data_IF_018096480252
#
_entry.id   IF_018096480252
#
_cell.length_a   1.000
_cell.length_b   1.000
_cell.length_c   1.000
_cell.angle_alpha   90.00
_cell.angle_beta   90.00
_cell.angle_gamma   90.00
#
_symmetry.space_group_name_H-M   'P 1'
#
loop_
_entity.id
_entity.type
_entity.pdbx_description
1 polymer ?
#
# COMPACT_ATOMS: atom_id res chain seq x y z
N UNK A 1 3.10 -1.58 33.27
CA UNK A 1 1.96 -0.27 34.00
C UNK A 1 2.22 0.93 34.84
N UNK A 2 2.54 0.78 35.69
CA UNK A 2 3.04 2.17 36.70
C UNK A 2 3.59 3.07 35.77
N UNK A 3 4.74 2.38 35.28
CA UNK A 3 5.95 3.39 34.89
C UNK A 3 5.92 4.13 33.15
N UNK A 4 4.86 3.31 32.40
CA UNK A 4 4.49 4.11 31.17
C UNK A 4 3.14 5.00 31.47
N UNK A 5 2.58 4.68 32.46
CA UNK A 5 1.45 6.01 32.67
C UNK A 5 2.28 7.16 33.06
N UNK A 6 3.29 7.32 33.66
CA UNK A 6 4.18 8.17 34.10
C UNK A 6 4.84 9.51 33.00
N UNK A 7 4.95 8.46 32.10
CA UNK A 7 5.34 9.07 30.72
C UNK A 7 4.43 9.26 29.93
N UNK A 8 2.91 9.26 29.89
CA UNK A 8 1.99 9.54 29.09
C UNK A 8 1.86 10.89 29.47
N UNK A 9 2.06 12.72 28.49
CA UNK A 9 1.43 13.61 28.68
C UNK A 9 0.25 13.78 29.54
N UNK A 10 -0.75 13.39 29.08
CA UNK A 10 -2.35 12.76 29.43
C UNK A 10 -2.72 11.61 29.82
N UNK A 11 -2.10 10.95 30.88
CA UNK A 11 -2.16 10.00 31.72
C UNK A 11 -3.09 8.91 31.18
N UNK A 12 -3.15 8.79 29.60
CA UNK A 12 -3.90 7.46 28.94
C UNK A 12 -2.86 6.41 28.17
N UNK A 13 -2.86 5.47 28.63
CA UNK A 13 -2.01 3.72 28.49
C UNK A 13 -2.90 3.26 28.10
N UNK A 14 -2.89 3.18 26.21
CA UNK A 14 -3.73 1.68 25.79
C UNK A 14 -3.22 0.46 25.68
N UNK A 15 -3.23 -0.52 26.36
CA UNK A 15 -2.62 -2.16 26.19
C UNK A 15 -3.55 -2.79 24.88
N UNK A 16 -2.77 -2.97 23.74
CA UNK A 16 -3.19 -4.04 22.68
C UNK A 16 -2.59 -4.88 22.70
N UNK A 17 -2.90 -6.42 22.60
CA UNK A 17 -2.63 -7.35 21.81
C UNK A 17 -2.35 -7.25 20.12
N UNK A 18 -1.31 -7.94 19.68
CA UNK A 18 -0.82 -7.96 18.49
C UNK A 18 -0.11 -9.18 18.17
N UNK A 19 -0.86 -10.08 16.90
CA UNK A 19 -0.25 -11.38 16.59
C UNK A 19 1.07 -10.96 15.72
N UNK A 20 2.31 -11.36 16.16
CA UNK A 20 3.21 -11.45 15.31
C UNK A 20 3.50 -12.23 14.12
N UNK A 21 4.27 -11.81 12.80
CA UNK A 21 4.41 -12.58 11.54
C UNK A 21 4.25 -14.13 12.13
N UNK A 22 5.13 -14.41 13.17
CA UNK A 22 5.60 -15.98 13.44
C UNK A 22 3.88 -16.23 14.55
N UNK A 23 3.36 -16.31 14.57
CA UNK A 23 1.64 -16.22 15.39
C UNK A 23 2.13 -16.09 17.01
N UNK A 24 2.69 -15.97 17.37
CA UNK A 24 3.11 -15.43 18.71
C UNK A 24 2.50 -14.16 19.23
N UNK A 25 1.23 -14.25 20.16
CA UNK A 25 0.83 -12.82 20.66
C UNK A 25 1.69 -11.96 21.64
N UNK A 26 2.06 -10.87 21.38
CA UNK A 26 2.83 -9.52 22.51
C UNK A 26 1.39 -8.84 22.73
N UNK A 27 1.70 -8.13 23.89
CA UNK A 27 1.33 -7.36 24.38
C UNK A 27 2.26 -5.63 23.89
N UNK A 28 1.31 -4.74 23.50
CA UNK A 28 1.82 -3.58 22.96
C UNK A 28 0.80 -2.43 23.57
N UNK A 29 1.87 -1.34 24.87
CA UNK A 29 1.27 -0.75 24.94
C UNK A 29 1.25 0.95 24.18
N UNK A 30 0.24 1.29 23.88
CA UNK A 30 0.00 2.36 23.47
C UNK A 30 0.22 3.82 24.44
N UNK A 31 0.79 4.87 24.35
CA UNK A 31 1.36 5.58 25.17
C UNK A 31 0.43 7.13 24.81
N UNK A 32 -0.48 7.43 25.14
CA UNK A 32 -1.48 8.41 25.04
C UNK A 32 -0.58 9.42 24.35
N UNK A 33 -0.75 10.43 23.64
CA UNK A 33 -0.01 11.67 23.65
C UNK A 33 1.20 11.68 23.00
N UNK A 34 1.76 10.63 23.16
CA UNK A 34 3.27 10.59 22.65
C UNK A 34 2.98 8.93 21.17
N UNK A 35 3.82 9.92 19.61
CA UNK A 35 3.76 8.49 18.77
C UNK A 35 5.00 7.50 18.70
N UNK A 36 4.79 6.79 18.60
CA UNK A 36 6.10 5.60 19.19
C UNK A 36 6.40 5.09 17.64
N UNK A 37 7.50 5.01 17.51
CA UNK A 37 8.21 5.10 15.89
C UNK A 37 9.23 3.82 15.95
N UNK A 38 9.44 2.87 15.46
CA UNK A 38 9.97 1.69 15.07
C UNK A 38 10.97 1.99 14.01
N UNK A 39 12.51 2.48 14.30
CA UNK A 39 13.63 2.98 13.46
C UNK A 39 14.03 1.91 12.50
N UNK A 40 14.09 0.56 13.00
CA UNK A 40 14.14 -0.36 11.96
C UNK A 40 12.78 -0.42 11.11
N UNK A 41 11.86 -0.46 10.96
CA UNK A 41 10.75 -0.59 10.16
C UNK A 41 10.94 0.93 9.44
N UNK A 42 11.22 2.03 9.91
CA UNK A 42 11.46 3.51 8.52
C UNK A 42 12.65 3.06 8.22
N UNK A 43 13.78 2.67 8.47
CA UNK A 43 15.43 2.52 7.94
C UNK A 43 14.87 1.46 6.61
N UNK A 44 13.85 0.23 7.06
CA UNK A 44 13.59 -0.90 5.55
C UNK A 44 12.54 -0.05 4.80
N UNK A 45 12.15 0.58 5.17
CA UNK A 45 10.88 1.31 4.62
C UNK A 45 11.29 2.30 3.48
N UNK A 46 12.17 3.20 4.12
CA UNK A 46 12.69 4.16 2.99
C UNK A 46 14.56 4.20 2.85
N UNK A 47 14.95 3.00 2.81
CA UNK A 47 16.29 2.52 2.30
C UNK A 47 15.79 1.65 1.31
N UNK A 48 16.62 1.79 0.15
CA UNK A 48 16.44 1.18 -1.32
C UNK A 48 17.49 0.55 -1.61
N UNK A 49 18.50 0.39 -0.35
CA UNK A 49 20.11 -0.74 -0.56
C UNK A 49 19.77 -1.89 0.06
N UNK A 50 19.93 -3.25 -0.54
CA UNK A 50 19.91 -4.66 0.01
C UNK A 50 20.85 -4.51 0.50
N UNK A 51 20.55 -4.96 2.13
CA UNK A 51 21.47 -5.68 2.83
C UNK A 51 21.68 -6.65 3.13
N UNK A 52 22.49 -6.92 3.81
CA UNK A 52 23.00 -8.71 4.68
C UNK A 52 22.25 -8.64 5.41
N UNK A 53 22.04 -7.25 6.61
CA UNK A 53 21.87 -7.82 7.99
C UNK A 53 21.16 -6.26 8.25
N UNK A 54 19.69 -5.93 8.71
CA UNK A 54 19.17 -5.04 9.59
C UNK A 54 19.21 -4.64 11.16
N UNK A 55 20.31 -5.26 11.22
CA UNK A 55 20.86 -5.57 12.88
C UNK A 55 21.43 -3.82 13.08
N UNK A 56 20.57 -3.78 14.28
CA UNK A 56 21.74 -2.32 14.46
C UNK A 56 23.03 -2.20 14.19
N UNK A 57 23.63 -2.85 14.59
CA UNK A 57 25.16 -3.00 15.03
C UNK A 57 25.66 -2.90 13.24
N UNK A 58 25.39 -3.94 12.53
CA UNK A 58 25.54 -3.91 10.98
C UNK A 58 25.16 -2.64 10.16
N UNK A 59 24.30 -1.78 10.75
CA UNK A 59 23.33 -0.55 10.00
C UNK A 59 24.46 0.81 10.35
N UNK A 60 24.47 0.57 12.23
CA UNK A 60 25.81 1.64 12.36
C UNK A 60 26.94 1.40 11.80
N UNK A 61 27.75 0.11 11.44
CA UNK A 61 29.07 0.10 11.22
C UNK A 61 29.09 0.60 9.68
N UNK A 62 27.70 -0.04 8.44
CA UNK A 62 27.71 0.45 7.48
C UNK A 62 27.26 2.23 6.70
N UNK A 63 26.73 2.95 7.99
CA UNK A 63 26.58 3.89 7.82
C UNK A 63 26.95 4.99 8.71
N UNK A 64 27.57 4.52 9.63
CA UNK A 64 28.20 5.66 10.89
C UNK A 64 29.78 5.08 11.15
N UNK A 65 30.29 4.01 10.14
CA UNK A 65 31.33 3.18 10.96
C UNK A 65 31.34 2.82 12.35
N UNK A 66 30.92 3.03 13.11
CA UNK A 66 30.38 3.00 14.68
C UNK A 66 29.84 1.47 14.79
N UNK A 67 29.96 1.29 15.91
CA UNK A 67 29.68 -0.41 16.51
C UNK A 67 29.06 -0.23 17.74
N UNK A 68 28.13 -1.31 18.17
CA UNK A 68 27.85 -1.61 19.20
C UNK A 68 29.12 -1.55 20.32
N UNK A 69 28.45 -1.62 21.46
CA UNK A 69 29.70 -2.05 22.55
C UNK A 69 29.36 -3.68 22.64
N UNK A 70 30.71 -4.05 22.45
CA UNK A 70 30.73 -5.76 22.78
C UNK A 70 30.82 -6.22 24.51
N UNK A 71 30.31 -7.09 24.48
CA UNK A 71 30.35 -7.68 25.62
C UNK A 71 29.87 -9.16 25.71
N UNK A 72 30.29 -10.38 26.68
CA UNK A 72 30.57 -11.56 26.60
C UNK A 72 29.16 -12.10 27.47
N UNK A 73 28.63 -13.09 27.31
CA UNK A 73 27.32 -13.50 27.67
C UNK A 73 26.15 -12.76 27.13
N UNK A 74 25.21 -13.24 28.43
CA UNK A 74 23.46 -12.28 27.67
C UNK A 74 23.57 -11.24 28.56
N UNK A 75 22.77 -10.22 27.99
CA UNK A 75 22.02 -9.18 28.65
C UNK A 75 21.93 -9.43 30.23
N UNK A 76 21.25 -10.14 30.72
CA UNK A 76 20.98 -10.44 31.73
C UNK A 76 22.40 -10.95 32.51
N UNK A 77 23.24 -11.63 31.72
CA UNK A 77 24.30 -11.63 32.55
C UNK A 77 25.14 -10.06 32.85
N UNK A 78 25.02 -9.54 31.67
CA UNK A 78 26.03 -8.13 32.03
C UNK A 78 24.82 -7.25 32.97
N UNK A 79 23.96 -7.54 33.26
CA UNK A 79 23.04 -6.81 34.19
C UNK A 79 23.09 -7.47 35.52
N UNK A 80 23.61 -7.93 35.56
CA UNK A 80 23.76 -8.81 37.25
C UNK A 80 25.12 -8.77 37.57
N UNK A 81 26.15 -9.05 36.34
CA UNK A 81 27.41 -8.60 36.89
C UNK A 81 28.87 -7.66 36.49
N UNK A 82 28.07 -6.57 36.00
CA UNK A 82 28.74 -4.95 35.00
C UNK A 82 27.53 -4.22 34.64
N UNK A 83 27.20 -3.66 35.39
CA UNK A 83 25.91 -2.77 35.64
C UNK A 83 26.57 -1.47 35.04
N UNK A 84 27.46 -1.25 35.35
CA UNK A 84 28.24 -0.06 34.27
C UNK A 84 28.41 -0.20 33.53
N UNK A 85 29.06 -1.57 32.34
CA UNK A 85 29.19 -1.70 30.83
C UNK A 85 27.16 -1.84 30.50
N UNK A 86 26.73 -2.61 31.59
CA UNK A 86 25.23 -2.41 31.42
C UNK A 86 24.25 -1.03 30.45
N UNK A 87 24.78 -0.06 31.15
CA UNK A 87 24.33 1.58 31.48
C UNK A 87 24.84 2.21 29.92
N UNK A 88 25.99 1.68 29.52
CA UNK A 88 27.17 2.00 28.62
C UNK A 88 26.38 1.62 26.94
N UNK A 89 26.29 0.10 27.11
CA UNK A 89 25.72 -0.58 26.46
C UNK A 89 24.22 0.10 26.30
N UNK A 90 23.48 0.70 26.68
CA UNK A 90 22.08 0.87 26.27
C UNK A 90 22.50 2.54 25.58
N UNK A 91 23.01 3.03 26.57
CA UNK A 91 23.57 4.67 25.77
C UNK A 91 24.10 4.39 24.85
N UNK A 92 24.93 3.39 24.28
CA UNK A 92 25.44 3.72 22.78
C UNK A 92 24.41 2.92 21.70
N UNK A 93 23.75 2.35 22.25
CA UNK A 93 22.16 2.39 21.10
C UNK A 93 21.58 3.21 20.96
N UNK A 94 21.07 4.20 22.25
CA UNK A 94 20.32 5.54 21.54
C UNK A 94 21.32 5.92 21.16
N UNK A 95 22.57 6.18 21.04
CA UNK A 95 23.88 7.32 20.75
C UNK A 95 23.31 7.04 18.80
N UNK A 96 23.84 5.89 18.86
CA UNK A 96 23.18 5.31 17.08
C UNK A 96 22.33 5.50 16.90
N UNK A 97 20.89 5.30 17.23
CA UNK A 97 19.64 5.72 16.90
C UNK A 97 19.78 7.07 16.44
N UNK A 98 20.58 7.63 17.18
CA UNK A 98 20.43 9.58 17.30
C UNK A 98 21.41 9.84 16.14
N UNK A 99 21.99 9.37 15.95
CA UNK A 99 23.25 9.31 14.70
C UNK A 99 22.79 9.35 13.57
N UNK A 100 22.09 8.21 13.72
CA UNK A 100 21.53 7.82 12.25
C UNK A 100 20.48 8.59 11.69
N UNK A 101 19.28 8.95 12.76
CA UNK A 101 18.34 10.01 12.22
C UNK A 101 18.88 11.23 11.96
N UNK A 102 20.29 11.58 12.14
CA UNK A 102 20.57 12.71 11.91
C UNK A 102 21.46 12.71 11.17
N UNK A 103 21.64 11.62 10.48
CA UNK A 103 22.63 11.50 9.09
C UNK A 103 21.14 11.44 8.00
N UNK A 104 19.76 10.54 8.52
CA UNK A 104 19.17 10.31 7.56
C UNK A 104 18.14 11.41 7.21
N UNK A 105 17.73 11.76 8.28
CA UNK A 105 16.74 12.65 8.51
C UNK A 105 15.45 12.00 8.59
N UNK A 106 14.99 11.19 8.71
CA UNK A 106 13.46 10.43 8.26
C UNK A 106 12.25 10.67 8.98
N UNK A 107 12.57 10.90 10.59
CA UNK A 107 11.50 12.03 10.97
C UNK A 107 10.84 12.87 10.31
N UNK A 108 12.25 13.94 10.07
CA UNK A 108 12.05 15.41 9.17
C UNK A 108 10.64 14.52 7.88
N UNK A 109 11.55 13.71 6.81
CA UNK A 109 10.46 12.96 6.04
C UNK A 109 9.21 12.33 6.25
N UNK A 110 9.16 11.65 7.07
CA UNK A 110 7.69 11.03 7.70
C UNK A 110 7.11 12.11 8.35
N UNK A 111 7.32 13.48 9.47
CA UNK A 111 6.39 14.59 9.26
C UNK A 111 6.20 15.47 8.34
N UNK A 112 7.00 15.38 7.02
CA UNK A 112 6.84 16.37 6.20
C UNK A 112 5.49 15.65 5.33
N UNK A 113 5.56 13.96 4.89
CA UNK A 113 4.87 13.23 4.15
C UNK A 113 3.30 12.90 5.61
N UNK A 114 3.19 12.85 6.84
CA UNK A 114 2.06 13.20 7.40
C UNK A 114 1.11 14.17 7.52
N UNK A 115 1.77 15.37 7.38
CA UNK A 115 1.58 16.73 7.59
C UNK A 115 0.64 17.04 6.05
N UNK A 116 1.67 16.23 4.81
CA UNK A 116 0.87 17.00 3.72
C UNK A 116 0.14 15.87 3.31
N UNK A 117 -0.36 14.74 4.19
CA UNK A 117 -1.19 14.09 3.90
C UNK A 117 -2.46 13.87 4.79
N UNK A 118 -2.66 15.18 5.90
CA UNK A 118 -3.34 15.51 6.76
C UNK A 118 -3.46 14.16 7.86
N UNK A 119 -2.88 13.41 7.84
CA UNK A 119 -2.64 12.34 9.06
C UNK A 119 -1.97 12.21 9.78
N UNK A 120 -2.70 11.86 11.21
CA UNK A 120 -2.02 11.81 12.49
C UNK A 120 -0.57 11.03 11.88
N UNK A 121 0.86 11.13 12.81
CA UNK A 121 1.89 10.78 12.79
C UNK A 121 1.80 8.90 12.66
N UNK A 122 0.71 8.89 14.05
CA UNK A 122 0.90 7.05 14.47
C UNK A 122 0.00 6.40 13.11
N UNK A 123 -0.24 6.70 11.59
CA UNK A 123 -0.08 6.11 10.46
C UNK A 123 0.67 6.39 9.75
N UNK A 124 1.81 6.43 10.04
CA UNK A 124 3.27 7.00 8.83
C UNK A 124 3.07 5.84 8.23
N UNK A 125 2.66 4.43 8.44
CA UNK A 125 2.79 3.17 7.69
C UNK A 125 1.82 2.47 7.27
N UNK A 126 0.32 3.34 7.36
CA UNK A 126 -0.50 2.65 6.90
C UNK A 126 -0.72 3.75 6.02
N UNK A 127 -0.38 2.74 4.57
CA UNK A 127 -0.44 3.83 2.84
C UNK A 127 -1.89 4.11 2.92
N UNK A 128 -3.17 3.04 3.31
CA UNK A 128 -4.38 3.24 2.80
C UNK A 128 -4.48 5.14 3.60
N UNK A 129 -4.70 4.78 4.94
CA UNK A 129 -4.96 5.76 5.72
C UNK A 129 -4.49 7.29 5.56
N UNK A 130 -3.43 7.27 5.13
CA UNK A 130 -2.00 8.29 4.30
C UNK A 130 -2.86 8.80 2.85
N UNK A 131 -3.32 7.79 1.88
CA UNK A 131 -3.83 8.37 0.72
C UNK A 131 -5.15 8.16 1.23
N UNK A 132 -6.10 7.95 1.77
CA UNK A 132 -7.49 8.33 2.19
C UNK A 132 -7.17 9.98 2.81
N UNK A 133 -6.16 10.01 3.78
CA UNK A 133 -5.90 11.85 4.30
C UNK A 133 -6.13 12.51 3.20
N UNK A 134 -4.61 11.85 2.18
CA UNK A 134 -4.51 13.04 0.85
C UNK A 134 -5.42 13.52 0.02
N UNK A 135 -6.68 12.18 -0.35
CA UNK A 135 -7.76 12.43 -1.19
C UNK A 135 -8.98 12.88 -0.31
N UNK A 136 -9.07 12.97 0.77
CA UNK A 136 -9.86 13.71 1.28
C UNK A 136 -9.69 15.40 1.28
N UNK A 137 -8.21 15.61 1.64
CA UNK A 137 -7.76 16.96 1.50
C UNK A 137 -8.05 17.75 0.77
N UNK A 138 -7.98 16.87 -0.57
CA UNK A 138 -7.86 17.66 -2.02
C UNK A 138 -9.18 17.69 -2.33
N UNK A 139 -9.74 16.49 -2.47
CA UNK A 139 -11.29 16.58 -2.75
C UNK A 139 -12.44 17.59 -1.68
N UNK A 140 -12.18 18.04 -0.40
CA UNK A 140 -12.56 19.22 0.59
C UNK A 140 -12.38 20.48 -0.10
N UNK A 141 -11.25 20.59 -0.78
CA UNK A 141 -10.92 21.99 -1.46
C UNK A 141 -12.33 22.28 -2.77
N UNK A 142 -12.23 21.43 -3.23
CA UNK A 142 -13.63 21.09 -4.20
C UNK A 142 -14.58 21.09 -3.77
N UNK A 143 -15.10 20.81 -2.75
CA UNK A 143 -16.16 20.52 -1.77
C UNK A 143 -17.17 19.39 -2.42
N UNK A 144 -15.89 18.21 -2.75
CA UNK A 144 -16.51 16.88 -2.97
C UNK A 144 -16.79 16.58 -1.48
N UNK A 145 -17.41 15.25 -0.89
CA UNK A 145 -17.26 14.45 -0.55
C UNK A 145 -17.49 13.05 -0.84
N UNK A 146 -16.86 12.26 -0.23
CA UNK A 146 -16.88 10.84 -0.68
C UNK A 146 -17.63 9.91 0.24
N UNK A 147 -18.89 8.85 -0.42
CA UNK A 147 -19.30 8.23 0.45
C UNK A 147 -19.09 7.53 1.34
N UNK A 148 -20.22 6.95 2.25
CA UNK A 148 -19.43 6.47 3.64
C UNK A 148 -18.89 4.60 2.84
N UNK A 149 -18.32 4.49 3.67
CA UNK A 149 -17.92 2.87 3.46
C UNK A 149 -19.01 1.96 3.72
N UNK A 150 -20.06 1.15 2.86
CA UNK A 150 -20.83 0.66 3.55
C UNK A 150 -20.12 -1.16 4.30
N UNK A 151 -19.92 -0.77 5.61
CA UNK A 151 -19.30 -2.16 7.15
C UNK A 151 -20.08 -3.33 6.08
N UNK A 152 -21.46 -2.81 5.86
CA UNK A 152 -22.57 -4.28 5.92
C UNK A 152 -22.56 -4.89 4.65
N UNK A 153 -21.63 -4.29 3.36
CA UNK A 153 -22.08 -5.48 2.59
C UNK A 153 -20.42 -6.18 2.46
N UNK A 154 -20.78 -7.59 2.87
CA UNK A 154 -19.77 -8.70 2.87
C UNK A 154 -19.11 -8.70 1.32
N UNK A 155 -17.95 -7.99 1.37
CA UNK A 155 -17.02 -7.98 0.58
C UNK A 155 -16.83 -9.30 -0.61
N UNK A 156 -17.39 -9.55 -1.30
CA UNK A 156 -17.17 -10.59 -2.36
C UNK A 156 -15.80 -10.68 -2.44
N UNK A 157 -15.29 -11.93 -2.68
CA UNK A 157 -14.17 -11.76 -3.11
C UNK A 157 -14.07 -12.19 -4.73
N UNK A 158 -13.35 -11.10 -4.81
CA UNK A 158 -12.93 -10.93 -6.29
C UNK A 158 -11.46 -11.95 -6.82
N UNK A 159 -11.80 -12.37 -8.14
CA UNK A 159 -11.25 -13.35 -8.76
C UNK A 159 -9.93 -12.60 -9.24
N UNK A 160 -8.67 -12.90 -8.94
CA UNK A 160 -7.79 -12.29 -8.45
C UNK A 160 -7.03 -12.38 -10.43
N UNK A 161 -5.96 -11.93 -10.76
CA UNK A 161 -5.58 -12.22 -11.79
C UNK A 161 -5.24 -13.37 -12.50
N UNK A 162 -5.36 -13.71 -13.97
CA UNK A 162 -4.91 -14.85 -14.55
C UNK A 162 -3.60 -15.13 -13.85
N UNK A 163 -3.00 -15.93 -13.83
CA UNK A 163 -1.59 -16.48 -14.11
C UNK A 163 -1.23 -17.51 -14.41
N UNK A 164 -0.74 -17.45 -15.45
CA UNK A 164 -0.14 -18.98 -16.11
C UNK A 164 0.82 -19.70 -15.51
N UNK A 165 0.41 -20.85 -15.20
CA UNK A 165 1.91 -21.99 -14.73
C UNK A 165 2.51 -21.71 -15.01
N UNK A 166 3.81 -21.38 -14.69
CA UNK A 166 5.26 -21.72 -15.35
C UNK A 166 5.95 -23.25 -15.81
N UNK A 167 6.18 -23.26 -17.12
CA UNK A 167 6.72 -23.88 -17.81
C UNK A 167 8.36 -24.32 -16.99
N UNK A 168 8.11 -25.60 -16.06
CA UNK A 168 9.47 -26.45 -15.22
C UNK A 168 10.41 -26.80 -16.13
N UNK A 169 11.60 -26.75 -16.12
CA UNK A 169 12.89 -27.23 -16.97
C UNK A 169 13.38 -25.75 -16.75
N UNK A 170 15.26 -26.14 -17.34
CA UNK A 170 16.41 -25.20 -17.82
C UNK A 170 15.34 -24.46 -19.03
N UNK A 171 15.74 -23.33 -19.15
CA UNK A 171 15.40 -22.59 -20.84
C UNK A 171 16.53 -21.68 -20.88
N UNK A 172 17.22 -21.56 -22.07
CA UNK A 172 18.06 -20.73 -22.86
C UNK A 172 17.05 -19.65 -23.31
N UNK A 173 18.49 -18.85 -23.43
CA UNK A 173 17.77 -16.90 -23.49
C UNK A 173 16.91 -16.87 -22.80
N UNK A 174 16.79 -16.46 -21.23
CA UNK A 174 15.48 -15.84 -20.38
C UNK A 174 15.49 -14.65 -20.61
N UNK A 175 14.57 -14.18 -20.59
CA UNK A 175 14.37 -12.17 -20.82
C UNK A 175 12.98 -12.05 -20.06
N UNK A 176 13.09 -11.33 -19.12
CA UNK A 176 12.43 -10.83 -17.99
C UNK A 176 11.65 -9.33 -19.03
N UNK A 177 10.52 -9.08 -18.70
CA UNK A 177 10.05 -8.11 -18.66
C UNK A 177 8.91 -7.92 -17.71
N UNK A 178 9.01 -6.18 -17.31
CA UNK A 178 8.15 -6.34 -16.01
C UNK A 178 7.74 -4.67 -16.89
N UNK A 179 6.13 -4.66 -16.80
CA UNK A 179 5.08 -3.22 -17.07
C UNK A 179 5.47 -2.63 -16.00
N UNK A 180 5.58 -1.48 -16.34
CA UNK A 180 5.93 0.01 -14.63
C UNK A 180 4.55 -0.10 -14.85
N UNK A 181 4.10 0.12 -13.57
CA UNK A 181 2.85 0.73 -13.25
C UNK A 181 1.30 0.19 -13.98
N UNK A 182 1.19 -1.21 -14.15
CA UNK A 182 1.16 -2.14 -14.93
C UNK A 182 -0.46 -1.53 -14.89
N UNK A 183 -1.26 -1.76 -13.65
CA UNK A 183 -2.69 -1.61 -13.69
C UNK A 183 -2.80 -0.05 -13.25
N UNK A 184 -2.07 0.80 -12.69
CA UNK A 184 -2.64 2.22 -12.85
C UNK A 184 -2.41 2.65 -14.82
N UNK A 185 -1.56 2.29 -15.45
CA UNK A 185 -1.77 2.55 -16.62
C UNK A 185 -2.74 1.94 -17.33
N UNK A 186 -3.32 0.99 -17.09
CA UNK A 186 -4.10 0.56 -17.62
C UNK A 186 -6.10 1.06 -17.29
N UNK A 187 -5.31 1.54 -16.20
CA UNK A 187 -6.75 2.58 -15.27
C UNK A 187 -6.94 3.93 -16.32
N UNK A 188 -5.60 4.73 -16.18
CA UNK A 188 -6.05 5.85 -16.73
C UNK A 188 -6.14 5.95 -18.18
N UNK A 189 -5.33 4.61 -18.92
CA UNK A 189 -5.54 4.46 -20.78
C UNK A 189 -6.96 4.27 -21.04
N UNK A 190 -8.34 3.57 -19.91
CA UNK A 190 -9.45 3.43 -19.91
C UNK A 190 -10.30 3.95 -19.30
N UNK A 191 -10.13 4.87 -18.84
CA UNK A 191 -10.53 6.16 -18.07
C UNK A 191 -11.62 4.89 -16.95
N UNK A 192 -11.00 4.25 -16.36
CA UNK A 192 -11.79 3.50 -15.01
C UNK A 192 -12.03 3.76 -13.83
N UNK A 193 -13.09 4.42 -13.59
CA UNK A 193 -13.62 4.75 -12.60
C UNK A 193 -14.98 4.50 -12.19
N UNK A 194 -15.77 4.32 -11.22
CA UNK A 194 -17.09 4.42 -10.80
C UNK A 194 -17.85 5.34 -11.47
N UNK A 195 -17.65 6.72 -11.46
CA UNK A 195 -18.03 7.91 -12.27
C UNK A 195 -18.12 7.56 -13.94
N UNK A 196 -17.05 6.86 -14.56
CA UNK A 196 -16.83 7.04 -15.84
C UNK A 196 -17.66 5.95 -16.79
N UNK A 197 -18.04 4.51 -15.30
CA UNK A 197 -18.64 2.91 -15.89
C UNK A 197 -20.33 3.78 -16.20
N UNK A 198 -20.89 3.48 -17.46
CA UNK A 198 -21.99 3.38 -17.93
C UNK A 198 -22.50 2.30 -17.46
N UNK A 199 -22.24 1.20 -18.14
CA UNK A 199 -22.62 -0.33 -18.05
C UNK A 199 -22.02 -1.47 -18.30
N UNK A 200 -22.36 -2.57 -18.38
CA UNK A 200 -21.81 -3.70 -18.64
C UNK A 200 -22.58 -4.82 -20.02
N UNK A 201 -22.00 -5.13 -20.55
CA UNK A 201 -22.43 -6.31 -21.95
C UNK A 201 -21.88 -7.70 -21.20
N UNK A 202 -22.34 -8.30 -21.55
CA UNK A 202 -22.30 -10.10 -20.98
C UNK A 202 -21.01 -10.12 -21.76
N UNK A 203 -20.37 -11.26 -21.21
CA UNK A 203 -18.77 -11.92 -21.49
C UNK A 203 -18.90 -11.86 -22.51
N UNK A 204 -19.79 -13.10 -22.96
CA UNK A 204 -19.80 -13.67 -24.23
C UNK A 204 -19.48 -12.58 -25.69
N UNK A 205 -19.86 -11.49 -25.70
CA UNK A 205 -20.37 -10.79 -26.69
C UNK A 205 -19.35 -9.51 -27.00
N UNK A 206 -18.29 -9.43 -25.87
CA UNK A 206 -17.82 -8.72 -25.61
C UNK A 206 -16.25 -8.88 -27.22
N UNK A 207 -16.00 -10.03 -27.34
CA UNK A 207 -14.67 -10.08 -28.56
C UNK A 207 -15.45 -10.09 -29.88
N UNK A 208 -16.75 -10.09 -29.98
CA UNK A 208 -17.99 -9.64 -31.27
C UNK A 208 -18.05 -8.57 -31.68
N UNK A 209 -17.90 -7.78 -30.52
CA UNK A 209 -18.30 -6.17 -30.47
C UNK A 209 -16.62 -5.84 -30.77
N UNK A 210 -15.57 -6.34 -30.35
CA UNK A 210 -14.33 -5.45 -30.50
C UNK A 210 -13.58 -5.38 -32.02
N UNK A 211 -13.97 -6.53 -32.17
CA UNK A 211 -13.72 -7.40 -34.08
C UNK A 211 -15.34 -6.42 -34.88
N UNK A 212 -15.71 -6.33 -34.17
CA UNK A 212 -17.06 -5.03 -34.89
C UNK A 212 -16.40 -3.53 -35.48
N UNK A 213 -15.67 -3.36 -33.92
CA UNK A 213 -15.25 -1.97 -33.83
C UNK A 213 -14.36 -1.86 -34.79
N UNK A 214 -12.86 -2.84 -34.85
CA UNK A 214 -12.20 -2.68 -35.22
C UNK A 214 -11.88 -3.11 -37.17
N UNK A 215 -13.01 -3.70 -37.12
CA UNK A 215 -13.24 -4.12 -38.50
C UNK A 215 -14.63 -3.58 -39.61
N UNK A 216 -15.14 -2.65 -38.70
CA UNK A 216 -15.92 -2.09 -39.47
C UNK A 216 -17.61 -2.80 -39.41
N UNK A 217 -16.72 -4.31 -39.68
CA UNK A 217 -18.54 -5.01 -39.88
C UNK A 217 -19.34 -5.37 -38.74
N UNK A 218 -20.69 -4.51 -39.06
CA UNK A 218 -21.67 -4.80 -37.95
C UNK A 218 -22.86 -5.81 -38.78
N UNK A 219 -23.41 -6.42 -37.91
CA UNK A 219 -24.72 -7.41 -37.38
C UNK A 219 -25.85 -7.39 -37.53
N UNK A 220 -26.71 -7.77 -37.82
CA UNK A 220 -28.18 -7.33 -36.91
C UNK A 220 -27.92 -8.92 -35.80
N UNK A 221 -27.34 -9.01 -35.47
CA UNK A 221 -27.40 -10.02 -33.91
C UNK A 221 -27.28 -9.77 -32.79
N UNK A 222 -28.42 -9.62 -32.05
CA UNK A 222 -28.21 -9.35 -30.64
C UNK A 222 -27.41 -9.47 -29.89
N UNK A 223 -27.25 -8.22 -28.87
CA UNK A 223 -25.88 -8.42 -27.98
C UNK A 223 -26.99 -8.12 -26.33
N UNK A 224 -26.29 -8.47 -25.13
CA UNK A 224 -27.22 -8.57 -24.32
C UNK A 224 -26.28 -7.56 -23.43
N UNK A 225 -26.91 -6.78 -22.46
CA UNK A 225 -26.17 -5.99 -21.39
C UNK A 225 -25.87 -6.63 -20.14
N UNK A 226 -25.75 -6.40 -18.59
CA UNK A 226 -25.85 -7.48 -17.70
C UNK A 226 -27.18 -7.02 -17.15
N UNK A 227 -28.15 -6.07 -17.63
CA UNK A 227 -29.36 -5.57 -17.07
C UNK A 227 -30.22 -6.36 -17.79
N UNK A 228 -30.15 -7.34 -18.71
CA UNK A 228 -30.84 -7.99 -19.46
C UNK A 228 -31.40 -7.22 -20.95
N UNK A 229 -30.81 -6.18 -21.04
CA UNK A 229 -31.22 -5.04 -22.30
C UNK A 229 -30.55 -5.67 -23.46
N UNK A 230 -31.60 -5.85 -24.44
CA UNK A 230 -31.47 -6.72 -25.43
C UNK A 230 -31.06 -5.58 -26.64
N UNK A 231 -30.10 -5.72 -27.62
CA UNK A 231 -29.70 -4.02 -28.85
C UNK A 231 -28.72 -4.82 -29.58
N UNK A 232 -29.01 -4.50 -31.07
CA UNK A 232 -28.52 -5.06 -32.48
C UNK A 232 -26.89 -4.32 -32.07
N UNK A 233 -25.97 -5.42 -32.37
CA UNK A 233 -24.24 -5.31 -32.81
C UNK A 233 -24.04 -4.09 -33.10
N UNK A 234 -25.29 -3.36 -34.18
CA UNK A 234 -25.30 -2.27 -34.59
C UNK A 234 -25.08 -1.05 -34.04
N UNK A 235 -25.86 -0.88 -33.27
CA UNK A 235 -26.75 -0.16 -31.57
C UNK A 235 -25.71 0.44 -30.68
N UNK A 236 -25.13 -1.23 -30.45
CA UNK A 236 -23.87 -0.75 -29.91
C UNK A 236 -22.47 -0.29 -30.26
N UNK A 237 -22.37 -0.83 -31.04
CA UNK A 237 -21.12 -0.09 -31.85
C UNK A 237 -21.50 1.30 -32.35
N UNK A 238 -22.54 1.84 -32.31
CA UNK A 238 -23.32 2.80 -32.65
C UNK A 238 -22.78 4.07 -31.39
N UNK A 239 -23.24 3.44 -30.43
CA UNK A 239 -23.97 4.16 -28.99
C UNK A 239 -21.96 3.99 -28.31
N UNK A 240 -21.08 2.95 -28.58
CA UNK A 240 -20.31 3.27 -28.39
C UNK A 240 -19.25 4.21 -28.68
N UNK A 241 -19.33 4.41 -30.06
CA UNK A 241 -18.45 5.88 -31.26
C UNK A 241 -19.52 7.16 -30.90
N UNK A 242 -20.45 7.06 -30.68
CA UNK A 242 -20.91 8.36 -30.94
C UNK A 242 -20.80 9.11 -29.11
N UNK A 243 -20.97 8.03 -28.32
CA UNK A 243 -20.73 8.24 -26.68
C UNK A 243 -19.29 8.49 -26.59
N UNK A 244 -18.48 8.06 -27.25
CA UNK A 244 -16.87 7.75 -27.36
C UNK A 244 -16.34 6.86 -26.02
N UNK A 245 -17.40 5.72 -25.56
CA UNK A 245 -16.71 4.62 -25.14
C UNK A 245 -15.43 3.67 -25.14
N UNK A 246 -15.13 3.30 -23.93
CA UNK A 246 -14.51 2.48 -24.21
C UNK A 246 -14.80 1.14 -23.32
N UNK A 247 -14.36 -0.09 -24.59
CA UNK A 247 -14.98 -1.74 -23.91
C UNK A 247 -13.98 -2.29 -23.17
N UNK A 248 -14.44 -2.31 -22.08
CA UNK A 248 -13.40 -3.48 -21.06
C UNK A 248 -13.02 -4.70 -21.33
N UNK A 249 -12.28 -5.59 -21.44
CA UNK A 249 -12.01 -7.12 -21.77
C UNK A 249 -12.91 -7.91 -20.60
N UNK A 250 -13.49 -7.20 -19.62
CA UNK A 250 -14.88 -7.92 -18.97
C UNK A 250 -15.84 -7.59 -19.13
N UNK A 251 -16.21 -6.30 -20.50
CA UNK A 251 -17.50 -5.93 -20.83
C UNK A 251 -17.87 -4.67 -19.73
N UNK A 252 -17.28 -4.37 -19.46
CA UNK A 252 -17.67 -3.01 -18.81
C UNK A 252 -17.26 -1.86 -19.93
N UNK A 253 -18.13 -0.52 -20.06
CA UNK A 253 -18.26 0.33 -20.62
C UNK A 253 -18.04 1.81 -19.93
N UNK A 254 -16.70 2.18 -20.28
CA UNK A 254 -16.35 3.19 -19.52
C UNK A 254 -16.31 4.57 -20.35
N UNK A 255 -16.39 5.77 -20.10
CA UNK A 255 -16.47 7.07 -21.02
C UNK A 255 -14.93 7.48 -21.11
N UNK A 256 -14.96 7.88 -22.41
CA UNK A 256 -13.04 8.38 -22.19
C UNK A 256 -13.03 9.80 -22.32
N UNK A 257 -14.19 10.67 -22.23
CA UNK A 257 -13.95 11.64 -21.58
C UNK A 257 -13.19 12.33 -20.18
N UNK A 258 -12.41 12.86 -19.83
CA UNK A 258 -11.56 13.56 -18.77
C UNK A 258 -13.18 14.01 -17.95
N UNK A 259 -13.39 13.03 -16.40
CA UNK A 259 -13.85 14.17 -15.77
C UNK A 259 -13.32 15.21 -14.76
#
# INVERSE_FOLDING_TARGET
EGASQKISPIDVVKEREITLKNGRPQKRYMIGGISTIDMLEVFQNYTFSQRSSWKLDSVAEDELGEKKIEYRGTLSDLYNNDWQLYCEYNIQDVRLLRKLEDKKGFLNILTAFCYGCHVPFDFYQKTVRVLDGAFLSELSKENVVLPDVDRDEEGGSFPGGFVKDPIKGMHDWTVSFDATSLYPSIMMGWNISPETKIGKVKQIYVETIQDALTTGKVSNKNVETEDDETMTLDEMVSLIKENNLCLAGNGALYKQDKV
#
